data_IF_090295251314
#
_entry.id   IF_090295251314
#
_cell.length_a   1.000
_cell.length_b   1.000
_cell.length_c   1.000
_cell.angle_alpha   90.00
_cell.angle_beta   90.00
_cell.angle_gamma   90.00
#
_symmetry.space_group_name_H-M   'P 1'
#
loop_
_entity.id
_entity.type
_entity.pdbx_description
1 polymer ?
#
# COMPACT_ATOMS: atom_id res chain seq x y z
N UNK A 1 -21.64 8.77 17.31
CA UNK A 1 -20.49 8.01 17.31
C UNK A 1 -19.33 8.78 17.96
N UNK A 2 -18.63 8.58 19.05
CA UNK A 2 -17.59 9.60 19.47
C UNK A 2 -16.36 9.42 19.06
N UNK A 3 -15.31 10.03 18.23
CA UNK A 3 -14.48 9.86 17.68
C UNK A 3 -13.62 10.57 17.51
N UNK A 4 -12.25 10.74 17.45
CA UNK A 4 -11.49 12.05 17.39
C UNK A 4 -11.28 12.45 16.21
N UNK A 5 -11.35 11.09 15.28
CA UNK A 5 -11.81 11.76 13.65
C UNK A 5 -12.38 13.54 13.80
N UNK A 6 -11.85 14.15 12.87
CA UNK A 6 -12.35 15.62 12.50
C UNK A 6 -13.63 15.18 11.43
N UNK A 7 -14.37 16.02 10.81
CA UNK A 7 -15.56 15.67 10.05
C UNK A 7 -14.64 17.20 9.19
N UNK A 8 -14.55 16.36 7.78
CA UNK A 8 -14.19 17.21 6.64
C UNK A 8 -15.31 17.16 5.39
N UNK A 9 -15.34 18.62 4.98
CA UNK A 9 -16.55 18.29 3.74
C UNK A 9 -16.12 18.15 2.44
N UNK A 10 -16.07 17.54 1.11
CA UNK A 10 -15.67 17.22 0.77
C UNK A 10 -15.41 18.26 -0.36
N UNK A 11 -14.00 18.73 -0.92
CA UNK A 11 -13.15 19.80 -1.42
C UNK A 11 -13.11 21.07 -0.76
N UNK A 12 -13.79 21.01 0.59
CA UNK A 12 -13.00 21.47 1.82
C UNK A 12 -11.42 21.80 2.22
N UNK A 13 -10.97 22.74 2.38
CA UNK A 13 -9.20 23.06 2.27
C UNK A 13 -9.25 23.14 3.75
N UNK A 14 -8.63 22.60 4.56
CA UNK A 14 -7.87 22.40 6.14
C UNK A 14 -6.40 22.54 5.88
N UNK A 15 -5.85 23.64 6.87
CA UNK A 15 -4.78 23.57 7.18
C UNK A 15 -4.21 22.33 8.20
N UNK A 16 -2.82 21.78 7.70
CA UNK A 16 -2.25 21.11 8.57
C UNK A 16 -2.03 20.80 10.29
N UNK A 17 -2.05 21.89 10.52
CA UNK A 17 -1.78 22.05 12.24
C UNK A 17 -3.60 22.15 12.65
N UNK A 18 -4.72 21.77 12.00
CA UNK A 18 -5.78 21.34 12.41
C UNK A 18 -6.51 19.97 12.39
N UNK A 19 -5.21 18.84 11.69
CA UNK A 19 -5.38 17.69 11.92
C UNK A 19 -4.84 17.38 13.02
N UNK A 20 -6.15 16.38 13.69
CA UNK A 20 -5.50 15.83 14.66
C UNK A 20 -4.71 14.82 14.64
N UNK A 21 -3.85 14.53 15.24
CA UNK A 21 -2.95 13.19 15.57
C UNK A 21 -2.83 12.83 16.86
N UNK A 22 -3.29 11.66 16.77
CA UNK A 22 -3.60 10.79 17.89
C UNK A 22 -2.45 9.38 18.25
N UNK A 23 -2.66 8.97 19.36
CA UNK A 23 -1.69 8.06 19.40
C UNK A 23 -1.73 7.13 18.50
N UNK A 24 -1.03 6.03 17.93
CA UNK A 24 -1.04 5.18 17.26
C UNK A 24 -2.22 4.08 17.33
N UNK A 25 -2.09 3.58 18.91
CA UNK A 25 -3.53 2.99 19.15
C UNK A 25 -4.69 3.13 19.06
N UNK A 26 -4.81 4.27 19.17
CA UNK A 26 -6.31 5.38 19.66
C UNK A 26 -6.80 5.82 17.84
N UNK A 27 -5.88 6.04 17.14
CA UNK A 27 -5.95 6.21 16.02
C UNK A 27 -6.48 4.65 15.06
N UNK A 28 -5.51 3.44 15.30
CA UNK A 28 -6.24 2.26 14.74
C UNK A 28 -7.03 1.77 14.93
N UNK A 29 -7.45 1.87 16.68
CA UNK A 29 -8.54 1.23 17.11
C UNK A 29 -9.80 2.44 16.65
N UNK A 30 -10.12 3.32 16.43
CA UNK A 30 -11.08 4.13 15.80
C UNK A 30 -10.88 3.95 14.31
N UNK A 31 -10.04 4.12 13.95
CA UNK A 31 -10.05 3.68 12.33
C UNK A 31 -10.78 2.15 11.66
N UNK A 32 -10.38 1.12 12.74
CA UNK A 32 -10.83 0.28 12.31
C UNK A 32 -12.61 -0.06 13.21
N UNK A 33 -12.99 0.66 13.71
CA UNK A 33 -14.37 0.72 14.26
C UNK A 33 -15.17 1.81 13.58
N UNK A 34 -14.97 2.81 12.70
CA UNK A 34 -15.73 3.45 11.90
C UNK A 34 -15.47 2.52 11.00
N UNK A 35 -14.63 1.48 10.23
CA UNK A 35 -15.05 1.03 9.31
C UNK A 35 -16.06 -0.22 9.01
N UNK A 36 -15.70 -0.99 10.80
CA UNK A 36 -16.47 -2.30 11.22
C UNK A 36 -18.00 -1.48 11.33
N UNK A 37 -18.30 -0.34 11.28
CA UNK A 37 -19.64 0.55 11.43
C UNK A 37 -20.52 0.68 10.35
N UNK A 38 -19.82 0.17 9.12
CA UNK A 38 -19.95 0.61 8.41
C UNK A 38 -19.63 1.78 6.76
N UNK A 39 -18.60 2.27 7.85
CA UNK A 39 -17.75 3.23 7.18
C UNK A 39 -16.70 2.87 5.51
N UNK A 40 -16.12 3.54 5.35
CA UNK A 40 -15.13 3.34 4.15
C UNK A 40 -14.17 4.05 3.98
N UNK A 41 -12.52 3.18 3.81
CA UNK A 41 -11.79 3.27 3.69
C UNK A 41 -11.68 4.25 2.42
N UNK A 42 -11.28 5.43 2.41
CA UNK A 42 -11.37 6.33 0.93
C UNK A 42 -9.30 6.67 0.85
N UNK A 43 -8.64 7.09 1.47
CA UNK A 43 -7.45 7.43 1.81
C UNK A 43 -6.72 6.53 3.14
N UNK A 44 -5.33 6.31 3.06
CA UNK A 44 -4.84 5.72 3.76
C UNK A 44 -2.92 6.12 3.61
N UNK A 45 -2.34 6.94 3.88
CA UNK A 45 -1.03 7.10 3.17
C UNK A 45 -0.31 8.05 4.00
N UNK A 46 1.53 7.66 4.10
CA UNK A 46 2.30 8.26 4.92
C UNK A 46 2.61 9.65 3.95
N UNK A 47 3.00 10.23 4.97
CA UNK A 47 3.86 11.53 4.68
C UNK A 47 5.32 11.79 5.32
N UNK A 48 6.21 12.49 4.24
CA UNK A 48 7.54 12.96 5.99
C UNK A 48 7.17 14.48 6.55
N UNK A 49 7.29 14.45 7.91
CA UNK A 49 6.96 15.89 8.23
C UNK A 49 7.95 16.36 9.03
N UNK A 50 8.72 16.94 8.74
CA UNK A 50 10.05 17.27 9.08
C UNK A 50 10.80 16.11 9.50
N UNK A 51 11.31 15.73 10.23
CA UNK A 51 11.79 14.80 10.91
C UNK A 51 11.63 13.68 11.17
N UNK A 52 9.77 13.14 10.58
CA UNK A 52 9.20 12.33 10.99
C UNK A 52 8.39 12.73 9.90
N UNK A 53 8.11 10.88 10.14
CA UNK A 53 6.56 10.29 9.41
C UNK A 53 5.14 10.13 9.83
N UNK A 54 4.07 10.60 9.04
CA UNK A 54 3.11 10.73 9.93
C UNK A 54 2.71 10.00 9.15
N UNK A 55 1.51 9.37 9.55
CA UNK A 55 0.21 7.91 8.75
C UNK A 55 -0.90 9.16 8.58
N UNK A 56 -1.61 9.66 7.80
CA UNK A 56 -3.43 10.01 7.76
C UNK A 56 -4.23 9.25 7.18
N UNK A 57 -5.52 9.06 7.93
CA UNK A 57 -6.41 8.60 7.28
C UNK A 57 -7.46 9.35 6.66
N UNK A 58 -8.23 9.07 5.63
CA UNK A 58 -9.39 9.55 5.17
C UNK A 58 -10.78 8.85 5.15
N UNK A 59 -11.52 8.61 6.47
CA UNK A 59 -12.49 7.63 6.53
C UNK A 59 -13.65 8.00 6.07
N UNK A 60 -14.83 7.58 4.91
CA UNK A 60 -16.21 8.19 5.28
C UNK A 60 -17.38 7.15 5.30
N UNK A 61 -18.16 8.18 6.38
CA UNK A 61 -19.37 7.68 6.42
C UNK A 61 -20.52 8.30 5.65
N UNK A 62 -21.13 9.59 6.36
CA UNK A 62 -22.15 10.00 5.81
C UNK A 62 -21.31 11.26 5.24
N UNK A 63 -20.05 11.36 6.04
CA UNK A 63 -19.13 12.35 5.70
C UNK A 63 -17.83 12.25 5.92
N UNK A 64 -16.71 12.59 5.44
CA UNK A 64 -15.51 12.75 5.52
C UNK A 64 -15.32 12.99 6.92
N UNK A 65 -14.13 11.94 7.33
CA UNK A 65 -13.81 11.68 8.94
C UNK A 65 -12.28 11.50 8.62
N UNK A 66 -11.24 12.77 9.38
CA UNK A 66 -9.90 12.88 8.88
C UNK A 66 -9.28 12.58 10.36
N UNK A 67 -7.98 11.98 10.20
CA UNK A 67 -7.32 11.88 11.82
C UNK A 67 -5.69 10.96 10.97
N UNK A 68 -4.41 11.52 11.93
CA UNK A 68 -2.99 11.24 11.60
C UNK A 68 -2.99 10.47 12.70
N UNK A 69 -1.57 10.48 12.62
CA UNK A 69 -0.54 9.80 14.00
C UNK A 69 0.93 9.88 13.56
N UNK A 70 1.56 9.79 14.42
CA UNK A 70 2.63 9.56 14.09
C UNK A 70 2.93 7.76 13.74
N UNK A 71 4.05 8.07 12.22
CA UNK A 71 4.40 6.72 12.57
C UNK A 71 5.17 5.77 13.26
N UNK A 72 4.76 4.39 14.04
CA UNK A 72 5.89 3.77 14.42
C UNK A 72 7.02 3.50 13.23
N UNK A 73 8.16 2.46 13.41
CA UNK A 73 8.81 1.71 12.28
C UNK A 73 7.94 0.32 12.21
N UNK A 74 7.20 -0.43 13.25
CA UNK A 74 6.59 -1.38 12.53
C UNK A 74 5.00 -1.20 13.29
N UNK A 75 4.07 -1.65 13.32
CA UNK A 75 2.92 -1.91 13.80
C UNK A 75 2.05 -3.02 13.30
N UNK A 76 0.66 -3.11 14.23
CA UNK A 76 -0.26 -4.61 13.95
C UNK A 76 -1.34 -3.78 12.58
N UNK A 77 -0.58 -4.99 11.63
CA UNK A 77 -1.70 -4.35 9.87
C UNK A 77 -3.24 -4.34 10.26
N UNK A 78 -3.56 -2.82 10.01
CA UNK A 78 -4.87 -2.75 9.50
C UNK A 78 -5.71 -3.97 8.65
N UNK A 79 -4.38 -4.15 7.59
CA UNK A 79 -4.86 -5.48 6.56
C UNK A 79 -5.67 -6.58 7.56
N UNK A 80 -5.32 -6.83 8.56
CA UNK A 80 -5.30 -8.20 8.98
C UNK A 80 -7.06 -8.43 9.35
N UNK A 81 -7.69 -6.97 9.69
CA UNK A 81 -8.80 -7.10 10.18
C UNK A 81 -9.83 -6.26 9.59
N UNK A 82 -9.33 -5.38 8.52
CA UNK A 82 -9.78 -4.97 8.05
C UNK A 82 -9.24 -4.80 6.25
N UNK A 83 -9.98 -5.60 4.86
CA UNK A 83 -9.12 -5.68 3.86
C UNK A 83 -8.20 -4.44 3.12
N UNK A 84 -9.76 -3.31 2.79
CA UNK A 84 -9.67 -1.85 2.34
C UNK A 84 -8.01 -1.13 2.81
N UNK A 85 -7.78 -1.76 4.09
CA UNK A 85 -6.33 -0.45 3.65
C UNK A 85 -4.87 -1.66 3.33
N UNK A 86 -5.58 -2.97 2.25
CA UNK A 86 -4.37 -3.75 2.01
C UNK A 86 -3.21 -2.72 0.85
N UNK A 87 -4.01 -2.14 -0.19
CA UNK A 87 -3.05 -1.89 -0.81
C UNK A 87 -2.47 -0.40 -0.39
N UNK A 88 -2.75 0.38 0.61
CA UNK A 88 -2.21 1.64 1.49
C UNK A 88 -0.74 0.81 1.98
N UNK A 89 -1.39 -0.28 2.70
CA UNK A 89 0.20 -0.50 4.10
C UNK A 89 0.84 -1.30 2.90
N UNK A 90 0.76 -1.62 1.89
CA UNK A 90 1.59 -2.28 1.13
C UNK A 90 3.04 -0.84 0.61
N UNK A 91 2.21 0.02 -0.03
CA UNK A 91 2.69 1.48 -0.09
C UNK A 91 3.32 1.71 0.49
N UNK A 92 3.31 2.31 1.66
CA UNK A 92 3.31 2.95 3.04
C UNK A 92 4.57 1.93 3.83
N UNK A 93 5.03 0.33 2.87
CA UNK A 93 5.92 -0.28 3.78
C UNK A 93 6.84 -0.44 2.71
N UNK A 94 6.78 -0.06 0.90
CA UNK A 94 7.36 0.27 -0.17
C UNK A 94 7.99 1.70 0.13
N UNK A 95 7.12 2.52 0.09
CA UNK A 95 7.74 3.96 0.21
C UNK A 95 8.38 4.35 1.43
N UNK A 96 8.23 4.00 2.73
CA UNK A 96 8.39 4.50 4.03
C UNK A 96 9.31 3.35 4.73
N UNK A 97 9.09 2.67 4.55
CA UNK A 97 9.99 1.44 5.22
C UNK A 97 9.47 0.92 7.06
N UNK A 98 7.79 1.27 6.82
CA UNK A 98 6.99 0.87 8.17
C UNK A 98 6.60 -0.53 7.58
N UNK A 99 6.80 -1.13 9.09
CA UNK A 99 6.88 -2.39 8.77
C UNK A 99 5.08 -2.92 9.48
N UNK A 100 3.79 -3.13 8.28
CA UNK A 100 2.64 -3.59 8.76
C UNK A 100 3.02 -5.00 9.03
N UNK A 101 2.79 -5.44 10.62
CA UNK A 101 3.24 -6.84 11.09
C UNK A 101 2.05 -7.53 10.98
N UNK A 102 1.99 -8.80 10.39
CA UNK A 102 0.75 -9.93 10.28
C UNK A 102 0.11 -8.77 9.02
N UNK A 103 0.10 -8.40 7.79
CA UNK A 103 0.00 -8.07 6.35
C UNK A 103 -0.13 -9.58 6.11
N UNK A 104 -1.45 -9.93 5.63
CA UNK A 104 -2.12 -11.22 4.92
C UNK A 104 -1.13 -11.54 3.49
N UNK A 105 -0.36 -10.13 3.21
CA UNK A 105 -0.01 -10.52 2.02
C UNK A 105 0.79 -9.06 1.62
N UNK A 106 1.73 -9.15 2.39
CA UNK A 106 2.99 -7.56 1.80
C UNK A 106 3.73 -7.92 0.80
N UNK A 107 3.54 -7.03 0.24
CA UNK A 107 4.53 -7.30 -1.72
C UNK A 107 4.27 -5.77 -1.87
N UNK A 108 5.16 -5.79 -2.90
CA UNK A 108 5.39 -4.31 -3.33
C UNK A 108 4.05 -4.22 -4.36
N UNK A 109 3.66 -2.42 -4.43
CA UNK A 109 2.72 -2.07 -5.37
C UNK A 109 3.37 -1.40 -6.29
N UNK A 110 4.57 -0.75 -6.08
CA UNK A 110 4.50 0.06 -7.55
C UNK A 110 6.35 0.21 -7.92
N UNK A 111 6.62 -1.19 -7.66
CA UNK A 111 8.24 -1.22 -8.05
C UNK A 111 9.30 -0.76 -8.62
N UNK A 112 9.22 -0.02 -7.57
CA UNK A 112 10.03 1.12 -8.52
C UNK A 112 10.94 1.47 -7.27
N UNK A 113 12.07 2.46 -7.48
CA UNK A 113 12.82 3.21 -6.23
C UNK A 113 12.08 4.12 -5.31
N UNK A 114 12.31 4.48 -3.87
CA UNK A 114 11.62 5.17 -3.10
C UNK A 114 12.02 6.47 -3.24
N UNK A 115 11.12 7.47 -3.42
CA UNK A 115 11.42 9.10 -3.82
C UNK A 115 11.99 9.79 -2.58
N UNK A 116 11.59 9.24 -1.35
CA UNK A 116 12.15 9.78 -0.15
C UNK A 116 13.37 9.61 0.25
N UNK A 117 14.22 8.38 -0.44
CA UNK A 117 15.12 8.07 0.10
C UNK A 117 15.38 7.01 1.44
N UNK A 118 14.45 6.48 1.56
CA UNK A 118 14.22 5.74 2.68
C UNK A 118 14.22 4.30 2.47
N UNK A 119 15.02 3.24 3.42
CA UNK A 119 15.03 1.74 3.39
C UNK A 119 13.35 1.23 3.20
N UNK A 120 13.20 0.29 1.54
CA UNK A 120 11.82 -0.06 2.41
C UNK A 120 11.94 -1.44 3.05
N UNK A 121 10.82 -2.08 3.47
CA UNK A 121 10.96 -2.96 4.27
C UNK A 121 10.86 -4.72 3.58
N UNK A 122 11.54 -4.90 2.14
CA UNK A 122 11.67 -6.31 1.24
C UNK A 122 13.17 -5.90 1.39
N UNK A 123 14.02 -5.12 1.53
CA UNK A 123 15.13 -4.86 1.56
C UNK A 123 16.06 -5.37 -0.06
N UNK A 124 15.04 -4.24 -0.59
CA UNK A 124 15.40 -3.93 -2.34
C UNK A 124 16.50 -2.38 -1.80
N UNK A 125 17.83 -2.82 -2.59
CA UNK A 125 18.38 -1.73 -2.66
C UNK A 125 18.73 -1.60 -4.07
N UNK A 126 18.13 -0.50 -4.48
CA UNK A 126 17.80 0.01 -5.78
C UNK A 126 18.63 0.97 -6.47
N UNK A 127 20.31 0.56 -6.64
CA UNK A 127 21.24 1.50 -7.29
C UNK A 127 20.95 1.87 -8.68
N UNK A 128 19.71 1.23 -9.26
CA UNK A 128 19.13 1.86 -10.54
C UNK A 128 18.01 1.96 -10.51
N UNK A 129 17.35 3.26 -10.90
CA UNK A 129 15.83 3.41 -10.65
C UNK A 129 15.13 2.73 -12.25
N UNK A 130 14.86 1.37 -11.93
CA UNK A 130 14.44 0.56 -13.16
C UNK A 130 13.16 0.17 -12.56
N UNK A 131 12.07 0.66 -13.33
CA UNK A 131 11.11 0.07 -13.02
C UNK A 131 10.42 -1.48 -13.50
N UNK A 132 10.01 -2.43 -12.22
CA UNK A 132 9.96 -3.97 -12.46
C UNK A 132 10.98 -4.33 -12.12
N UNK A 133 11.94 -3.99 -11.66
CA UNK A 133 13.44 -4.61 -11.40
C UNK A 133 13.11 -5.55 -10.11
N UNK A 134 12.65 -6.50 -9.86
CA UNK A 134 11.98 -7.30 -8.68
C UNK A 134 12.75 -8.66 -9.11
N UNK A 135 12.77 -9.44 -8.18
CA UNK A 135 13.36 -11.09 -7.64
C UNK A 135 12.08 -11.47 -7.85
N UNK A 136 11.57 -12.05 -9.12
CA UNK A 136 10.09 -12.91 -9.35
C UNK A 136 10.38 -14.08 -8.49
N UNK A 137 9.40 -15.00 -8.14
CA UNK A 137 9.56 -16.36 -7.55
C UNK A 137 9.79 -17.29 -8.82
N UNK A 138 10.78 -18.41 -8.54
CA UNK A 138 12.10 -18.72 -9.96
C UNK A 138 11.19 -20.51 -9.50
N UNK A 139 10.80 -21.22 -10.16
CA UNK A 139 11.28 -22.78 -10.05
C UNK A 139 12.14 -23.48 -10.78
N UNK A 140 12.45 -24.35 -10.44
CA UNK A 140 14.05 -24.93 -10.60
C UNK A 140 13.45 -26.21 -11.24
N UNK A 141 14.00 -26.64 -12.50
CA UNK A 141 13.61 -27.92 -12.99
C UNK A 141 14.05 -27.95 -14.96
N UNK A 142 14.34 -28.68 -15.71
CA UNK A 142 15.21 -29.45 -16.59
C UNK A 142 13.82 -28.72 -17.78
N UNK A 143 12.47 -29.04 -17.52
CA UNK A 143 10.92 -29.14 -17.97
C UNK A 143 10.43 -27.89 -17.56
N UNK A 144 10.66 -26.65 -16.88
CA UNK A 144 10.58 -25.87 -16.58
C UNK A 144 10.54 -24.69 -17.61
N UNK A 145 9.57 -24.05 -17.73
CA UNK A 145 9.88 -22.31 -18.60
C UNK A 145 9.14 -21.56 -17.72
N UNK A 146 9.13 -19.83 -18.41
CA UNK A 146 8.96 -18.96 -17.79
C UNK A 146 8.04 -18.21 -19.32
N UNK A 147 6.73 -17.70 -18.76
CA UNK A 147 6.32 -17.19 -20.11
C UNK A 147 5.51 -16.07 -19.40
N UNK A 148 6.03 -14.65 -19.91
CA UNK A 148 5.97 -13.39 -19.69
C UNK A 148 4.83 -12.54 -20.94
N UNK A 149 3.94 -11.98 -19.82
CA UNK A 149 2.64 -11.55 -20.54
C UNK A 149 2.46 -10.01 -19.83
N UNK A 150 2.40 -9.09 -20.91
CA UNK A 150 2.48 -8.04 -20.71
C UNK A 150 3.65 -7.20 -20.36
N UNK A 151 3.63 -5.63 -19.29
CA UNK A 151 2.73 -4.86 -19.43
C UNK A 151 2.20 -4.20 -20.35
N UNK A 152 1.94 -4.12 -21.48
CA UNK A 152 0.91 -3.72 -22.55
C UNK A 152 0.06 -4.81 -23.39
N UNK A 153 -1.06 -4.64 -23.00
CA UNK A 153 -2.48 -5.47 -23.24
C UNK A 153 -2.68 -4.63 -24.51
N UNK A 154 -2.31 -4.11 -26.07
CA UNK A 154 -2.72 -3.49 -26.69
C UNK A 154 -3.66 -2.06 -26.45
N UNK A 155 -3.78 -2.16 -25.01
CA UNK A 155 -4.77 -0.77 -24.53
C UNK A 155 -5.64 -1.58 -24.09
N UNK A 156 -6.20 -2.60 -23.97
CA UNK A 156 -7.80 -3.31 -24.30
C UNK A 156 -8.09 -3.38 -22.81
N UNK A 157 -6.96 -3.70 -21.88
CA UNK A 157 -6.83 -3.95 -20.33
C UNK A 157 -6.11 -2.61 -19.39
N UNK A 158 -5.70 -2.63 -18.69
CA UNK A 158 -4.64 -2.13 -17.72
C UNK A 158 -3.56 -2.54 -17.85
N UNK A 159 -2.01 -1.75 -17.88
CA UNK A 159 -0.89 -2.30 -17.42
C UNK A 159 -0.59 -3.44 -16.25
N UNK A 160 -0.48 -4.53 -16.71
CA UNK A 160 -0.19 -5.39 -15.87
C UNK A 160 0.95 -6.57 -16.38
N UNK A 161 2.05 -6.81 -15.16
CA UNK A 161 2.88 -7.99 -16.21
C UNK A 161 2.09 -9.31 -15.08
N UNK A 162 2.08 -10.38 -16.06
CA UNK A 162 1.58 -11.57 -15.40
C UNK A 162 2.84 -12.57 -15.84
N UNK A 163 3.42 -13.57 -15.06
CA UNK A 163 4.51 -14.04 -14.92
C UNK A 163 4.13 -15.51 -14.62
N UNK A 164 4.14 -16.29 -15.73
CA UNK A 164 4.20 -18.11 -15.62
C UNK A 164 4.59 -18.64 -15.53
N UNK A 165 5.42 -19.57 -14.64
CA UNK A 165 6.19 -21.22 -14.57
C UNK A 165 5.65 -22.07 -14.80
N UNK A 166 5.74 -22.97 -16.18
CA UNK A 166 4.83 -23.75 -17.02
C UNK A 166 5.46 -25.16 -16.52
N UNK A 167 5.14 -26.22 -16.99
CA UNK A 167 5.65 -27.70 -17.23
C UNK A 167 4.59 -28.01 -18.37
N UNK A 168 5.04 -27.68 -19.67
CA UNK A 168 4.34 -28.25 -21.31
C UNK A 168 3.38 -26.79 -20.58
N UNK A 169 1.84 -26.94 -21.01
CA UNK A 169 0.63 -26.38 -20.42
C UNK A 169 0.18 -26.07 -19.40
N UNK A 170 0.49 -26.85 -18.41
CA UNK A 170 0.34 -26.81 -16.91
C UNK A 170 0.95 -25.32 -16.42
N UNK A 171 0.49 -24.88 -15.93
CA UNK A 171 1.08 -23.52 -14.70
C UNK A 171 1.15 -24.64 -13.65
N UNK A 172 2.39 -23.67 -12.94
CA UNK A 172 2.85 -24.22 -11.86
C UNK A 172 2.67 -23.18 -10.92
N UNK A 173 3.02 -21.63 -11.23
CA UNK A 173 2.83 -20.59 -10.70
C UNK A 173 2.35 -19.54 -11.40
N UNK A 174 2.10 -18.70 -10.52
CA UNK A 174 1.70 -16.95 -11.29
C UNK A 174 2.07 -16.36 -10.65
N UNK A 175 2.79 -15.45 -11.20
CA UNK A 175 2.77 -13.99 -10.37
C UNK A 175 2.23 -12.81 -10.81
N UNK A 176 1.55 -11.47 -10.51
CA UNK A 176 0.86 -10.79 -11.11
C UNK A 176 1.70 -9.67 -10.44
N UNK A 177 2.53 -8.78 -11.55
CA UNK A 177 2.99 -7.49 -11.10
C UNK A 177 1.90 -6.29 -11.77
N UNK A 178 1.38 -5.28 -10.75
CA UNK A 178 -0.21 -4.15 -11.07
C UNK A 178 1.43 -2.90 -10.88
N UNK A 179 0.73 -1.98 -10.88
CA UNK A 179 0.86 -0.43 -10.63
C UNK A 179 1.82 -0.16 -11.68
N UNK A 180 1.90 -0.32 -12.52
CA UNK A 180 2.28 0.54 -14.38
C UNK A 180 1.86 2.04 -14.55
N UNK A 181 0.35 2.14 -13.65
CA UNK A 181 0.07 3.53 -14.36
C UNK A 181 -0.49 3.81 -12.73
N UNK A 182 0.53 3.79 -11.51
CA UNK A 182 0.56 4.82 -10.34
C UNK A 182 0.44 6.09 -11.00
N UNK A 183 -0.50 7.22 -10.55
CA UNK A 183 -0.66 8.00 -10.60
C UNK A 183 -0.29 9.38 -9.74
N UNK A 184 0.23 8.81 -8.57
CA UNK A 184 0.93 9.70 -7.47
C UNK A 184 0.01 10.40 -6.31
N UNK A 185 -1.31 9.39 -6.48
CA UNK A 185 -2.45 9.77 -5.75
C UNK A 185 -2.39 9.48 -4.23
#
# INVERSE_FOLDING_TARGET
MNTDFIQIGNGEAMTRDRVPYLAFDDFRSQALHIVANGGKVVHFFAYPDEDEVKLLAILRTDHLLLAGCRAPEAYPSLTAECEPFHLFEREIAEQFGIHPEGHPWLKMVRYHANEHGLPDVFGNDYDEDIPGNYNYYAVEGDEIHEVAVGPVHAGVIEPGHFRFNCIGERVLHLEIQLGYQHRGV
#
